data_IF_961265832549
#
_entry.id   IF_961265832549
#
_cell.length_a   1.000
_cell.length_b   1.000
_cell.length_c   1.000
_cell.angle_alpha   90.00
_cell.angle_beta   90.00
_cell.angle_gamma   90.00
#
_symmetry.space_group_name_H-M   'P 1'
#
loop_
_entity.id
_entity.type
_entity.pdbx_description
1 polymer ?
#
# COMPACT_ATOMS: atom_id res chain seq x y z
N UNK A 1 -23.86 3.80 -30.73
CA UNK A 1 -24.00 3.20 -29.12
C UNK A 1 -22.91 2.41 -29.34
N UNK A 2 -21.63 2.43 -29.80
CA UNK A 2 -20.54 1.38 -30.06
C UNK A 2 -20.18 0.87 -28.14
N UNK A 3 -20.64 0.26 -27.85
CA UNK A 3 -19.94 -0.75 -26.91
C UNK A 3 -18.94 0.04 -25.65
N UNK A 4 -19.88 -0.13 -24.48
CA UNK A 4 -19.51 -0.25 -23.09
C UNK A 4 -19.17 -1.55 -22.85
N UNK A 5 -19.38 -2.73 -23.17
CA UNK A 5 -19.06 -3.55 -23.11
C UNK A 5 -17.40 -4.19 -23.16
N UNK A 6 -16.49 -2.90 -23.68
CA UNK A 6 -14.76 -3.31 -24.10
C UNK A 6 -14.15 -2.65 -23.12
N UNK A 7 -15.05 -1.57 -21.99
CA UNK A 7 -14.00 -1.12 -20.72
C UNK A 7 -13.39 -1.59 -19.79
N UNK A 8 -14.06 -2.76 -19.77
CA UNK A 8 -14.03 -3.81 -18.20
C UNK A 8 -13.62 -5.27 -18.45
N UNK A 9 -12.44 -5.30 -19.06
CA UNK A 9 -11.97 -6.41 -19.27
C UNK A 9 -11.23 -7.01 -17.29
N UNK A 10 -11.50 -8.15 -17.28
CA UNK A 10 -11.32 -8.99 -15.60
C UNK A 10 -10.00 -8.55 -15.57
N UNK A 11 -9.69 -7.88 -14.65
CA UNK A 11 -8.03 -7.37 -14.15
C UNK A 11 -7.09 -8.56 -13.81
N UNK A 12 -6.46 -9.24 -14.23
CA UNK A 12 -5.38 -10.23 -13.70
C UNK A 12 -3.91 -9.79 -13.22
N UNK A 13 -4.16 -9.99 -12.06
CA UNK A 13 -2.87 -9.78 -11.93
C UNK A 13 -2.03 -10.70 -11.81
N UNK A 14 -0.99 -10.32 -12.11
CA UNK A 14 0.32 -11.49 -12.53
C UNK A 14 1.60 -11.25 -11.15
N UNK A 15 2.05 -12.78 -11.12
CA UNK A 15 2.92 -12.84 -9.98
C UNK A 15 4.09 -11.67 -9.49
N UNK A 16 4.42 -11.65 -10.70
CA UNK A 16 5.52 -10.21 -10.54
C UNK A 16 5.28 -8.78 -10.23
N UNK A 17 3.68 -8.57 -10.88
CA UNK A 17 2.98 -7.52 -9.83
C UNK A 17 2.61 -7.34 -8.48
N UNK A 18 2.06 -9.01 -8.11
CA UNK A 18 1.80 -9.06 -6.87
C UNK A 18 3.06 -9.16 -5.83
N UNK A 19 4.29 -9.97 -6.79
CA UNK A 19 5.30 -9.89 -5.61
C UNK A 19 6.62 -8.08 -5.48
N UNK A 20 5.71 -7.15 -6.95
CA UNK A 20 6.52 -6.08 -6.75
C UNK A 20 5.63 -4.98 -5.75
N UNK A 21 3.92 -5.69 -5.11
CA UNK A 21 3.06 -4.92 -4.73
C UNK A 21 3.72 -5.19 -2.86
N UNK A 22 3.88 -6.30 -2.90
CA UNK A 22 4.15 -7.04 -1.58
C UNK A 22 5.52 -6.28 -1.07
N UNK A 23 6.70 -6.67 -2.12
CA UNK A 23 7.77 -5.15 -1.70
C UNK A 23 7.64 -3.69 -1.20
N UNK A 24 6.81 -3.40 -1.70
CA UNK A 24 6.60 -1.75 -1.97
C UNK A 24 5.91 -1.39 -0.51
N UNK A 25 4.32 -2.44 -0.58
CA UNK A 25 3.72 -2.68 0.66
C UNK A 25 4.21 -2.74 1.76
N UNK A 26 5.31 -3.74 2.15
CA UNK A 26 5.70 -4.61 3.32
C UNK A 26 4.92 -5.80 3.44
N UNK A 27 3.74 -5.77 2.92
CA UNK A 27 2.46 -6.81 3.08
C UNK A 27 2.90 -8.40 2.41
N UNK A 28 2.25 -8.93 2.75
CA UNK A 28 2.18 -10.44 2.39
C UNK A 28 0.36 -10.82 1.80
N UNK A 29 0.55 -10.59 0.55
CA UNK A 29 -0.81 -10.90 -0.21
C UNK A 29 -0.86 -12.27 -0.80
N UNK A 30 0.09 -13.06 -0.04
CA UNK A 30 0.24 -14.63 -1.14
C UNK A 30 -1.06 -15.94 -0.16
N UNK A 31 -2.08 -15.10 -0.12
CA UNK A 31 -3.13 -15.97 -0.06
C UNK A 31 -4.35 -15.35 -1.60
N UNK A 32 -4.91 -17.13 -1.62
CA UNK A 32 -5.99 -16.72 -2.84
C UNK A 32 -7.31 -15.73 -2.51
N UNK A 33 -7.19 -15.52 -1.39
CA UNK A 33 -8.71 -14.58 -1.11
C UNK A 33 -8.24 -13.06 -1.35
N UNK A 34 -6.79 -12.96 -0.74
CA UNK A 34 -6.28 -11.26 -1.02
C UNK A 34 -5.90 -11.70 -2.20
N UNK A 35 -5.70 -12.31 -3.27
CA UNK A 35 -5.68 -11.69 -4.63
C UNK A 35 -6.86 -11.53 -5.26
N UNK A 36 -7.96 -12.44 -5.00
CA UNK A 36 -9.17 -12.13 -5.67
C UNK A 36 -9.60 -10.66 -4.83
N UNK A 37 -9.14 -10.07 -3.58
CA UNK A 37 -9.69 -9.17 -3.40
C UNK A 37 -9.41 -7.97 -3.96
N UNK A 38 -7.82 -8.12 -4.04
CA UNK A 38 -7.11 -7.30 -4.89
C UNK A 38 -8.03 -6.93 -6.58
N UNK A 39 -8.20 -8.19 -6.90
CA UNK A 39 -8.48 -7.91 -8.52
C UNK A 39 -9.94 -7.21 -7.95
N UNK A 40 -10.73 -7.44 -7.42
CA UNK A 40 -12.14 -6.95 -6.94
C UNK A 40 -12.26 -5.61 -7.49
N UNK A 41 -10.98 -4.75 -6.29
CA UNK A 41 -10.62 -3.72 -5.56
C UNK A 41 -10.47 -3.29 -6.63
N UNK A 42 -9.25 -3.25 -8.21
CA UNK A 42 -8.83 -2.70 -8.76
C UNK A 42 -10.16 -2.81 -9.85
N UNK A 43 -11.15 -3.82 -9.95
CA UNK A 43 -12.64 -3.63 -10.81
C UNK A 43 -12.98 -2.48 -10.81
N UNK A 44 -13.24 -2.58 -9.21
CA UNK A 44 -14.23 -1.60 -9.24
C UNK A 44 -13.78 -0.34 -9.00
N UNK A 45 -12.31 0.22 -9.18
CA UNK A 45 -11.89 1.85 -9.24
C UNK A 45 -12.48 1.82 -10.73
N UNK A 46 -11.85 0.37 -11.99
CA UNK A 46 -12.09 1.25 -13.17
C UNK A 46 -12.90 1.46 -13.41
N UNK A 47 -14.14 1.97 -12.69
CA UNK A 47 -15.18 2.29 -12.71
C UNK A 47 -15.48 4.11 -13.17
N UNK A 48 -14.19 4.11 -12.89
CA UNK A 48 -14.05 5.91 -12.69
C UNK A 48 -13.15 6.25 -13.99
N UNK A 49 -13.04 5.62 -15.30
CA UNK A 49 -12.37 5.82 -16.34
C UNK A 49 -13.83 6.12 -17.33
N UNK A 50 -15.08 6.02 -16.50
CA UNK A 50 -16.29 6.63 -17.10
C UNK A 50 -16.38 7.56 -17.35
N UNK A 51 -15.96 8.40 -16.12
CA UNK A 51 -15.61 9.49 -15.88
C UNK A 51 -14.67 10.70 -16.56
N UNK A 52 -15.50 11.57 -17.91
CA UNK A 52 -14.40 12.61 -18.32
C UNK A 52 -14.11 13.45 -17.89
N UNK A 53 -12.85 13.54 -17.58
CA UNK A 53 -12.32 14.54 -16.68
C UNK A 53 -11.00 15.55 -17.86
N UNK A 54 -11.53 15.24 -18.94
CA UNK A 54 -10.72 16.36 -19.70
C UNK A 54 -10.75 17.85 -19.58
N UNK A 55 -9.70 18.69 -18.93
CA UNK A 55 -9.68 19.96 -18.73
C UNK A 55 -10.25 20.05 -17.34
N UNK A 56 -10.37 19.14 -16.47
CA UNK A 56 -10.63 19.31 -15.01
C UNK A 56 -9.39 19.74 -13.99
N UNK A 57 -9.21 20.14 -13.22
CA UNK A 57 -7.82 20.46 -12.55
C UNK A 57 -7.55 19.77 -11.65
N UNK A 58 -6.85 18.87 -10.99
CA UNK A 58 -6.84 17.81 -10.08
C UNK A 58 -7.16 18.30 -8.56
N UNK A 59 -8.01 18.04 -7.86
CA UNK A 59 -8.24 18.37 -6.42
C UNK A 59 -6.79 18.41 -5.36
N UNK A 60 -6.90 19.42 -5.18
CA UNK A 60 -5.22 18.78 -3.54
C UNK A 60 -5.39 19.10 -2.23
N UNK A 61 -6.50 19.84 -2.35
CA UNK A 61 -7.56 20.57 -1.12
C UNK A 61 -8.95 20.66 -1.23
N UNK A 62 -9.96 20.30 -0.01
CA UNK A 62 -11.17 21.02 0.12
C UNK A 62 -11.08 21.86 0.53
N UNK A 63 -10.32 22.31 1.69
CA UNK A 63 -9.84 23.75 2.23
C UNK A 63 -9.46 24.98 1.53
N UNK A 64 -10.03 25.51 0.51
CA UNK A 64 -9.41 26.61 -0.62
C UNK A 64 -9.55 27.93 0.10
N UNK A 65 -10.38 28.32 1.12
CA UNK A 65 -9.93 29.44 1.99
C UNK A 65 -8.98 29.39 3.30
N UNK A 66 -7.89 28.44 3.33
CA UNK A 66 -7.12 28.55 4.33
C UNK A 66 -5.79 28.64 3.61
N UNK A 67 -5.08 29.06 4.13
CA UNK A 67 -3.84 29.91 4.38
C UNK A 67 -2.60 28.65 4.95
N UNK A 68 -1.44 28.37 4.14
CA UNK A 68 -0.42 27.93 4.16
C UNK A 68 -0.19 28.00 6.41
N UNK A 69 -0.28 27.19 7.26
CA UNK A 69 0.35 27.56 8.38
C UNK A 69 1.44 27.36 8.74
N UNK A 70 2.14 28.26 8.85
CA UNK A 70 3.57 27.93 9.55
C UNK A 70 4.01 27.77 11.21
N UNK A 71 4.93 26.80 11.45
CA UNK A 71 4.65 26.79 12.66
C UNK A 71 5.77 27.72 13.26
N UNK A 72 6.05 28.50 14.75
CA UNK A 72 6.76 29.53 15.21
C UNK A 72 8.35 28.52 15.62
N UNK A 73 8.64 28.65 15.32
CA UNK A 73 10.45 28.40 15.43
C UNK A 73 10.99 27.89 17.27
N UNK A 74 9.78 27.88 18.19
CA UNK A 74 9.61 27.72 19.48
C UNK A 74 9.74 26.26 19.50
N UNK A 75 10.77 26.05 20.44
CA UNK A 75 10.74 24.51 21.33
C UNK A 75 8.99 24.56 21.82
N UNK A 76 8.51 23.37 21.90
CA UNK A 76 6.79 22.99 21.92
C UNK A 76 7.27 22.16 23.25
N UNK A 77 7.83 20.93 22.88
CA UNK A 77 8.25 19.92 23.69
C UNK A 77 9.62 19.00 24.22
N UNK A 78 9.79 18.27 24.88
CA UNK A 78 11.23 17.67 25.39
C UNK A 78 10.82 16.45 25.97
N UNK A 79 12.33 16.05 26.19
CA UNK A 79 12.92 14.91 27.42
C UNK A 79 11.64 13.60 27.88
N UNK A 80 10.81 13.48 26.16
CA UNK A 80 9.73 12.32 26.37
C UNK A 80 11.06 10.62 25.78
N UNK A 81 11.82 10.41 25.88
CA UNK A 81 13.16 9.28 25.55
C UNK A 81 12.14 8.46 26.44
N UNK A 82 12.51 8.19 27.69
CA UNK A 82 11.81 7.14 28.38
C UNK A 82 10.28 6.49 27.98
N UNK A 83 9.43 7.61 27.73
CA UNK A 83 7.65 7.51 27.58
C UNK A 83 7.66 6.77 25.64
N UNK A 84 8.29 7.29 25.33
CA UNK A 84 8.56 6.75 23.95
C UNK A 84 9.26 5.37 23.65
N UNK A 85 10.26 5.46 24.40
CA UNK A 85 11.02 4.18 24.17
C UNK A 85 10.06 2.60 25.17
N UNK A 86 9.36 3.27 25.85
CA UNK A 86 8.33 2.24 26.63
C UNK A 86 7.35 1.19 25.53
N UNK A 87 7.29 2.48 24.32
CA UNK A 87 6.51 1.43 23.24
C UNK A 87 7.33 0.64 22.11
N UNK A 88 8.25 0.88 22.56
CA UNK A 88 9.20 0.08 21.45
C UNK A 88 9.10 -1.28 21.82
N UNK A 89 9.02 -2.53 21.03
CA UNK A 89 9.10 -3.89 20.66
C UNK A 89 10.56 -4.36 21.64
N UNK A 90 12.17 -3.38 21.44
CA UNK A 90 13.02 -3.86 21.70
C UNK A 90 13.98 -2.54 21.63
N UNK A 91 14.40 -2.09 23.10
CA UNK A 91 15.63 -0.92 22.94
C UNK A 91 16.76 -1.99 23.44
N UNK A 92 18.09 -0.85 23.16
CA UNK A 92 19.30 -1.43 23.82
C UNK A 92 19.59 0.08 24.02
N UNK A 93 20.19 0.00 25.09
CA UNK A 93 20.68 1.20 25.83
C UNK A 93 20.54 2.48 25.37
N UNK A 94 18.87 2.87 25.74
CA UNK A 94 18.48 3.96 24.52
C UNK A 94 18.12 4.01 23.57
N UNK A 95 18.51 3.43 22.60
CA UNK A 95 18.66 2.85 21.29
C UNK A 95 17.12 2.03 20.89
N UNK A 96 16.22 2.31 19.61
CA UNK A 96 15.69 1.80 19.52
C UNK A 96 16.09 0.76 18.10
N UNK A 97 16.24 -0.75 18.37
CA UNK A 97 16.93 -1.64 17.72
C UNK A 97 16.25 -2.58 16.58
N UNK A 98 16.36 -2.44 15.71
CA UNK A 98 15.41 -3.37 14.25
C UNK A 98 16.37 -4.12 14.01
N UNK A 99 16.29 -5.63 12.96
CA UNK A 99 16.42 -6.64 12.82
C UNK A 99 17.69 -5.58 11.27
N UNK A 100 19.31 -6.21 10.93
CA UNK A 100 19.72 -5.40 10.32
C UNK A 100 19.08 -6.30 9.05
N UNK A 101 18.47 -4.57 8.56
CA UNK A 101 17.75 -4.87 6.97
C UNK A 101 17.56 -5.82 6.23
N UNK A 102 16.85 -6.98 6.06
CA UNK A 102 15.72 -6.94 4.81
C UNK A 102 15.22 -8.46 5.53
N UNK A 103 14.13 -8.42 5.63
CA UNK A 103 13.23 -9.91 6.02
C UNK A 103 12.90 -10.24 4.80
N UNK A 104 14.22 -11.43 4.53
CA UNK A 104 14.03 -12.17 2.82
C UNK A 104 12.96 -12.32 2.89
N UNK A 105 11.84 -12.17 1.81
CA UNK A 105 10.99 -13.14 1.41
C UNK A 105 11.79 -14.02 1.17
N UNK A 106 10.19 -14.97 1.26
CA UNK A 106 10.72 -16.39 0.96
C UNK A 106 11.01 -16.60 -0.48
N UNK A 107 11.88 -17.74 -0.33
CA UNK A 107 12.60 -17.86 -2.16
C UNK A 107 11.04 -18.18 -2.83
N UNK A 108 11.91 -17.81 -4.54
CA UNK A 108 10.61 -17.82 -5.44
C UNK A 108 9.97 -18.98 -5.86
N UNK A 109 11.04 -19.95 -5.57
CA UNK A 109 10.41 -21.58 -5.74
C UNK A 109 9.71 -21.80 -4.28
N UNK A 110 9.96 -21.49 -2.91
CA UNK A 110 8.67 -21.52 -1.83
C UNK A 110 7.19 -20.34 -2.43
N UNK A 111 7.34 -19.72 -3.11
CA UNK A 111 6.40 -18.82 -3.43
C UNK A 111 5.70 -19.59 -4.66
N UNK A 112 6.32 -20.34 -5.57
CA UNK A 112 5.34 -20.92 -6.47
C UNK A 112 4.46 -22.14 -6.19
N UNK A 113 4.58 -22.87 -5.04
CA UNK A 113 4.11 -23.67 -4.64
C UNK A 113 2.40 -23.35 -4.07
N UNK A 114 2.55 -22.34 -3.99
CA UNK A 114 0.88 -21.23 -3.14
C UNK A 114 0.05 -21.70 -4.48
N UNK A 115 0.20 -21.50 -5.74
CA UNK A 115 -1.14 -21.02 -6.83
C UNK A 115 -0.87 -22.82 -6.96
N UNK A 116 -0.43 -23.69 -7.21
CA UNK A 116 -0.17 -25.07 -7.90
C UNK A 116 -1.59 -25.86 -7.06
N UNK A 117 -2.08 -25.13 -5.93
CA UNK A 117 -3.17 -26.30 -5.12
C UNK A 117 -4.33 -26.17 -5.57
N UNK A 118 -4.77 -25.83 -6.97
CA UNK A 118 -6.04 -26.07 -7.44
C UNK A 118 -5.79 -26.87 -8.23
N UNK A 119 -5.11 -27.63 -8.40
CA UNK A 119 -5.02 -28.59 -9.84
C UNK A 119 -5.49 -30.37 -8.58
N UNK A 120 -5.67 -30.40 -7.79
CA UNK A 120 -6.24 -31.60 -7.42
C UNK A 120 -7.82 -31.62 -6.61
#
# INVERSE_FOLDING_TARGET
MRCLKKLFQRTKITLELLDHLERLALVDFRNWEGVRRLEKAVEFAEQLHAVNTDGVEPMESVLEDRHLYLREDNISEGNHAEELLKKAAKTVEGYFIAPPGNIPLPKVEERNTFLHREDS
#
